data_IF_542571868459
#
_entry.id   IF_542571868459
#
_cell.length_a   1.000
_cell.length_b   1.000
_cell.length_c   1.000
_cell.angle_alpha   90.00
_cell.angle_beta   90.00
_cell.angle_gamma   90.00
#
_symmetry.space_group_name_H-M   'P 1'
#
loop_
_entity.id
_entity.type
_entity.pdbx_description
1 polymer ?
#
# COMPACT_ATOMS: atom_id res chain seq x y z
N UNK A 1 5.65 21.80 26.72
CA UNK A 1 5.39 20.14 27.12
C UNK A 1 4.94 19.42 25.93
N UNK A 2 5.62 18.20 26.08
CA UNK A 2 5.24 16.90 24.73
C UNK A 2 3.74 16.89 25.11
N UNK A 3 2.88 16.91 24.59
CA UNK A 3 1.53 17.09 24.66
C UNK A 3 0.84 15.76 23.65
N UNK A 4 -0.05 14.87 24.42
CA UNK A 4 -0.60 13.71 23.80
C UNK A 4 -1.59 14.06 22.47
N UNK A 5 -0.88 14.04 21.20
CA UNK A 5 -1.66 14.62 20.09
C UNK A 5 -2.71 13.50 19.97
N UNK A 6 -3.96 13.84 19.63
CA UNK A 6 -4.95 13.16 19.58
C UNK A 6 -5.76 13.47 18.00
N UNK A 7 -5.78 13.18 16.68
CA UNK A 7 -6.23 13.22 15.95
C UNK A 7 -7.31 12.77 15.33
N UNK A 8 -8.49 13.49 15.02
CA UNK A 8 -9.76 12.84 14.77
C UNK A 8 -9.83 13.35 12.82
N UNK A 9 -10.34 11.98 12.31
CA UNK A 9 -10.18 12.28 10.74
C UNK A 9 -11.22 11.53 10.20
N UNK A 10 -12.25 12.65 9.12
CA UNK A 10 -12.97 11.92 8.70
C UNK A 10 -12.65 12.20 7.26
N UNK A 11 -12.88 10.96 5.69
CA UNK A 11 -13.04 11.51 4.37
C UNK A 11 -14.11 10.83 3.82
N UNK A 12 -14.25 11.84 2.81
CA UNK A 12 -15.11 11.51 2.05
C UNK A 12 -15.01 12.22 0.64
N UNK A 13 -15.13 10.70 -0.36
CA UNK A 13 -14.12 11.23 -2.04
C UNK A 13 -15.16 10.72 -3.16
N UNK A 14 -15.19 11.04 -3.91
CA UNK A 14 -15.96 10.72 -5.42
C UNK A 14 -14.90 11.23 -6.40
N UNK A 15 -15.25 9.45 -7.50
CA UNK A 15 -14.01 9.38 -7.71
C UNK A 15 -14.74 9.23 -9.23
N UNK A 16 -14.36 10.12 -10.38
CA UNK A 16 -14.62 10.44 -12.15
C UNK A 16 -13.77 10.11 -12.78
N UNK A 17 -14.03 9.06 -13.70
CA UNK A 17 -13.31 8.79 -14.99
C UNK A 17 -13.33 7.09 -14.63
N UNK A 18 -12.48 6.24 -15.91
CA UNK A 18 -12.74 5.43 -15.93
C UNK A 18 -14.29 4.43 -15.95
N UNK A 19 -14.59 2.56 -15.80
CA UNK A 19 -15.38 2.62 -16.51
C UNK A 19 -16.39 2.56 -15.87
N UNK A 20 -16.49 3.13 -14.48
CA UNK A 20 -18.00 3.40 -13.20
C UNK A 20 -17.29 4.56 -11.74
N UNK A 21 -18.06 5.62 -11.90
CA UNK A 21 -18.12 6.52 -10.86
C UNK A 21 -18.39 5.50 -9.65
N UNK A 22 -17.20 5.92 -8.84
CA UNK A 22 -17.64 5.55 -6.84
C UNK A 22 -17.76 6.43 -6.06
N UNK A 23 -17.51 6.13 -5.03
CA UNK A 23 -17.12 6.81 -3.46
C UNK A 23 -16.44 5.73 -2.62
N UNK A 24 -15.59 6.89 -1.89
CA UNK A 24 -14.68 5.94 -1.23
C UNK A 24 -14.73 7.25 0.35
N UNK A 25 -14.32 6.56 1.66
CA UNK A 25 -14.09 7.62 2.30
C UNK A 25 -13.44 6.81 3.46
N UNK A 26 -12.81 7.36 4.92
CA UNK A 26 -12.62 6.87 6.19
C UNK A 26 -12.63 7.87 6.93
N UNK A 27 -12.75 7.48 8.16
CA UNK A 27 -13.01 7.99 9.48
C UNK A 27 -12.09 6.98 10.66
N UNK A 28 -11.70 7.78 11.27
CA UNK A 28 -10.93 7.48 12.62
C UNK A 28 -10.36 8.27 13.90
N UNK A 29 -9.16 8.02 14.13
CA UNK A 29 -8.44 8.73 15.94
C UNK A 29 -7.31 8.24 15.89
N UNK A 30 -6.23 8.60 15.42
CA UNK A 30 -4.86 8.83 15.48
C UNK A 30 -4.35 9.75 16.81
N UNK A 31 -3.34 8.42 17.29
CA UNK A 31 -2.71 9.45 19.16
C UNK A 31 -1.07 9.50 18.47
N UNK A 32 -0.38 10.25 19.13
CA UNK A 32 1.10 10.36 18.96
C UNK A 32 1.05 11.22 19.93
N UNK A 33 2.43 10.64 20.52
CA UNK A 33 3.09 10.98 21.63
C UNK A 33 4.49 11.43 21.76
N UNK A 34 5.45 12.86 21.66
CA UNK A 34 7.14 12.74 21.74
C UNK A 34 7.55 12.39 23.08
N UNK A 35 8.31 12.01 22.87
CA UNK A 35 9.00 11.43 24.20
C UNK A 35 10.88 11.60 23.88
N UNK A 36 11.15 13.04 24.07
CA UNK A 36 12.40 13.28 23.32
C UNK A 36 12.58 12.99 21.69
N UNK A 37 13.41 11.37 22.07
CA UNK A 37 13.97 11.32 20.66
C UNK A 37 13.17 10.17 19.90
N UNK A 38 12.34 10.08 20.92
CA UNK A 38 11.27 8.67 20.11
C UNK A 38 9.72 8.86 20.45
N UNK A 39 9.08 8.84 19.41
CA UNK A 39 7.22 9.50 19.10
C UNK A 39 6.64 7.57 19.36
N UNK A 40 6.23 7.08 20.22
CA UNK A 40 4.83 5.77 19.86
C UNK A 40 4.05 6.78 19.12
N UNK A 41 3.51 5.74 18.31
CA UNK A 41 1.31 5.94 17.85
C UNK A 41 0.98 5.00 17.95
N UNK A 42 -0.74 5.35 17.72
CA UNK A 42 -1.56 4.36 17.47
C UNK A 42 -2.22 5.05 16.24
N UNK A 43 -2.98 4.12 15.58
CA UNK A 43 -4.51 4.49 14.80
C UNK A 43 -5.28 3.76 14.66
N UNK A 44 -6.63 4.24 14.83
CA UNK A 44 -7.56 3.44 14.20
C UNK A 44 -8.61 4.04 13.04
N UNK A 45 -8.56 3.57 11.92
CA UNK A 45 -9.43 3.67 10.68
C UNK A 45 -10.13 3.04 10.65
N UNK A 46 -11.68 3.36 9.58
CA UNK A 46 -12.61 2.53 9.23
C UNK A 46 -12.42 2.82 7.73
N UNK A 47 -11.91 2.39 6.87
CA UNK A 47 -12.17 2.84 4.99
C UNK A 47 -13.58 2.20 4.88
N UNK A 48 -14.12 3.14 3.90
CA UNK A 48 -14.85 2.26 2.84
C UNK A 48 -15.42 3.00 1.44
N UNK A 49 -15.29 1.84 0.58
CA UNK A 49 -15.44 2.13 -1.12
C UNK A 49 -16.53 0.93 -1.31
N UNK A 50 -16.41 1.37 -2.95
CA UNK A 50 -17.57 0.21 -3.36
C UNK A 50 -17.01 0.13 -5.10
N UNK A 51 -15.89 0.70 -5.36
CA UNK A 51 -15.16 0.75 -6.73
C UNK A 51 -13.59 1.17 -6.13
N UNK A 52 -12.60 1.20 -7.72
CA UNK A 52 -11.36 1.34 -7.35
C UNK A 52 -10.01 -0.02 -6.74
N UNK A 53 -9.53 0.32 -6.20
CA UNK A 53 -8.54 -0.67 -5.83
C UNK A 53 -9.18 -1.39 -4.46
N UNK A 54 -9.07 -2.90 -4.46
CA UNK A 54 -9.79 -4.11 -3.73
C UNK A 54 -11.13 -4.09 -4.25
N UNK A 55 -11.50 -3.30 -4.66
CA UNK A 55 -13.03 -3.67 -5.57
C UNK A 55 -13.10 -4.63 -6.70
N UNK A 56 -13.88 -5.15 -6.62
CA UNK A 56 -14.21 -6.16 -8.21
C UNK A 56 -14.82 -5.10 -9.55
N UNK A 57 -14.87 -5.33 -10.43
CA UNK A 57 -14.98 -4.74 -11.69
C UNK A 57 -16.63 -4.60 -11.86
N UNK A 58 -17.16 -5.62 -11.59
CA UNK A 58 -18.44 -6.76 -12.02
C UNK A 58 -19.13 -6.05 -10.54
N UNK A 59 -18.71 -5.65 -9.48
CA UNK A 59 -19.25 -5.87 -7.96
C UNK A 59 -19.84 -3.79 -7.65
N UNK A 60 -20.95 -4.41 -7.02
CA UNK A 60 -21.41 -2.46 -6.38
C UNK A 60 -21.21 -2.83 -4.94
N UNK A 61 -20.38 -4.19 -4.43
CA UNK A 61 -20.52 -4.47 -3.02
C UNK A 61 -19.75 -3.41 -2.50
N UNK A 62 -20.18 -2.92 -0.92
CA UNK A 62 -19.72 -1.90 -0.39
C UNK A 62 -18.20 -2.83 0.99
N UNK A 63 -17.22 -2.24 0.63
CA UNK A 63 -16.37 -2.62 1.58
C UNK A 63 -15.61 -2.31 2.42
N UNK A 64 -15.32 -2.66 3.98
CA UNK A 64 -14.80 -1.95 5.10
C UNK A 64 -13.74 -2.12 5.25
N UNK A 65 -12.52 -2.20 5.59
CA UNK A 65 -11.30 -2.22 5.82
C UNK A 65 -11.19 -1.25 7.20
N UNK A 66 -11.11 -2.10 8.58
CA UNK A 66 -10.67 -1.51 9.76
C UNK A 66 -9.29 -1.42 10.14
N UNK A 67 -8.35 -0.50 9.90
CA UNK A 67 -7.45 -0.71 10.33
C UNK A 67 -6.69 -0.25 11.22
N UNK A 68 -6.34 -1.06 12.42
CA UNK A 68 -5.26 -0.65 13.49
C UNK A 68 -4.06 -0.61 13.48
N UNK A 69 -3.26 0.36 13.89
CA UNK A 69 -2.05 0.27 13.34
C UNK A 69 -1.39 1.13 14.63
N UNK A 70 0.08 0.42 14.57
CA UNK A 70 0.82 0.80 15.87
C UNK A 70 2.19 1.17 15.37
N UNK A 71 3.02 2.34 15.75
CA UNK A 71 3.68 2.74 15.00
C UNK A 71 4.90 3.42 16.04
N UNK A 72 5.97 3.42 15.89
CA UNK A 72 7.05 3.79 16.73
C UNK A 72 8.28 4.74 15.51
N UNK A 73 8.38 6.44 16.28
CA UNK A 73 9.13 6.82 15.37
C UNK A 73 10.17 7.66 16.25
N UNK A 74 11.84 7.26 15.72
CA UNK A 74 12.94 7.71 16.24
C UNK A 74 13.37 8.53 15.44
N UNK A 75 14.12 9.99 15.86
CA UNK A 75 14.52 10.90 15.51
C UNK A 75 14.83 12.41 15.87
N UNK A 76 15.32 13.17 15.36
CA UNK A 76 16.11 14.29 15.75
C UNK A 76 15.24 15.80 15.41
N UNK A 77 15.58 16.97 16.16
CA UNK A 77 14.84 18.27 15.45
C UNK A 77 13.86 18.30 15.59
N UNK A 78 13.06 19.86 15.30
CA UNK A 78 11.62 19.82 15.35
C UNK A 78 11.62 20.07 14.00
N UNK A 79 10.53 19.27 13.84
CA UNK A 79 10.04 19.82 12.41
C UNK A 79 8.46 19.97 12.44
N UNK A 80 7.89 20.67 11.09
CA UNK A 80 6.57 20.75 11.04
C UNK A 80 5.97 19.40 11.06
N UNK A 81 4.32 19.47 11.26
CA UNK A 81 3.55 18.54 11.37
C UNK A 81 3.93 17.24 9.93
N UNK A 82 4.25 16.18 9.91
CA UNK A 82 3.97 15.91 8.51
C UNK A 82 2.91 13.82 8.69
N UNK A 83 1.90 13.96 7.70
CA UNK A 83 1.18 12.97 7.96
C UNK A 83 2.00 11.69 7.89
N UNK A 84 2.19 10.44 8.79
CA UNK A 84 2.61 9.15 8.14
C UNK A 84 1.06 8.36 7.57
N UNK A 85 0.94 7.85 6.88
CA UNK A 85 0.60 7.31 5.54
C UNK A 85 0.60 5.56 6.07
N UNK A 86 -0.08 4.87 7.02
CA UNK A 86 0.42 3.12 7.54
C UNK A 86 0.42 2.80 6.67
N UNK A 87 -1.14 2.54 5.57
CA UNK A 87 -1.12 1.72 4.32
C UNK A 87 -1.11 2.69 3.46
N UNK A 88 -2.33 2.53 1.97
CA UNK A 88 -2.10 3.53 0.81
C UNK A 88 -2.78 5.12 1.42
N UNK A 89 -2.69 6.08 0.20
CA UNK A 89 -2.92 7.24 0.86
C UNK A 89 -4.26 7.64 0.84
N UNK A 90 -5.32 6.77 0.27
CA UNK A 90 -6.46 6.84 0.68
C UNK A 90 -7.01 6.24 2.05
N UNK A 91 -6.17 5.89 3.01
CA UNK A 91 -6.25 4.98 4.11
C UNK A 91 -6.25 6.30 5.30
N UNK A 92 -7.02 6.71 6.09
CA UNK A 92 -7.19 7.70 6.98
C UNK A 92 -6.06 7.40 8.06
N UNK A 93 -5.41 8.65 8.60
CA UNK A 93 -4.30 8.59 9.64
C UNK A 93 -4.60 10.04 10.12
N UNK A 94 -4.36 9.66 11.70
CA UNK A 94 -4.10 10.85 12.43
C UNK A 94 -2.94 10.90 13.06
N UNK A 95 -1.61 9.83 11.99
CA UNK A 95 -0.77 10.03 12.66
C UNK A 95 0.32 10.51 12.47
N UNK A 96 0.93 11.43 13.04
CA UNK A 96 2.09 12.98 12.94
C UNK A 96 3.55 12.32 13.23
N UNK A 97 4.63 12.93 12.48
CA UNK A 97 5.80 13.06 12.75
C UNK A 97 6.18 14.53 12.53
N UNK A 98 6.60 14.69 13.93
CA UNK A 98 6.96 16.12 14.11
C UNK A 98 8.91 16.11 14.47
N UNK A 99 9.47 15.06 14.04
CA UNK A 99 10.92 15.28 13.82
C UNK A 99 11.18 15.89 12.58
N UNK A 100 12.58 16.59 12.72
CA UNK A 100 12.71 17.04 11.57
C UNK A 100 13.55 16.25 10.36
N UNK A 101 14.53 15.04 11.39
CA UNK A 101 15.25 13.93 10.43
C UNK A 101 14.88 12.56 11.63
N UNK A 102 13.96 11.60 10.79
CA UNK A 102 13.48 10.32 11.49
C UNK A 102 13.31 9.23 10.71
N UNK A 103 13.19 8.02 11.58
CA UNK A 103 12.76 6.82 10.92
C UNK A 103 11.42 6.41 11.83
N UNK A 104 10.37 5.52 10.97
CA UNK A 104 9.35 5.80 11.45
C UNK A 104 9.41 4.07 11.02
N UNK A 105 8.53 3.21 12.07
CA UNK A 105 8.49 1.64 11.50
C UNK A 105 7.15 1.83 12.20
N UNK A 106 6.01 0.88 11.66
CA UNK A 106 5.26 0.61 12.72
C UNK A 106 4.10 -0.90 11.83
N UNK A 107 3.32 -1.17 11.89
CA UNK A 107 1.92 -2.10 11.18
C UNK A 107 0.93 -2.09 11.73
N UNK A 108 0.30 -2.74 10.52
CA UNK A 108 -0.93 -2.64 10.47
C UNK A 108 -2.07 -3.88 10.78
N UNK A 109 -2.61 -4.05 11.26
CA UNK A 109 -3.82 -5.41 11.21
C UNK A 109 -5.24 -4.58 10.76
N UNK A 110 -5.62 -5.25 9.60
CA UNK A 110 -6.86 -5.29 8.63
C UNK A 110 -7.39 -6.04 8.83
N UNK A 111 -8.99 -5.74 9.12
CA UNK A 111 -10.14 -6.25 9.25
C UNK A 111 -10.94 -6.37 7.90
N UNK A 112 -11.01 -6.76 7.12
CA UNK A 112 -11.69 -6.96 5.97
C UNK A 112 -13.77 -7.34 6.03
N UNK A 113 -14.12 -6.84 5.44
CA UNK A 113 -16.26 -7.68 5.62
C UNK A 113 -15.88 -8.58 4.63
N UNK A 114 -14.88 -8.30 3.65
CA UNK A 114 -14.99 -9.97 2.59
C UNK A 114 -13.87 -10.98 3.19
N UNK A 115 -13.45 -10.88 4.44
CA UNK A 115 -12.71 -11.35 5.22
C UNK A 115 -11.29 -11.76 4.61
N UNK A 116 -10.80 -10.82 3.73
CA UNK A 116 -9.61 -10.05 3.78
C UNK A 116 -8.67 -9.49 4.89
N UNK A 117 -8.44 -10.59 5.92
CA UNK A 117 -7.74 -10.03 7.12
C UNK A 117 -6.22 -10.22 6.79
N UNK A 118 -5.56 -8.70 6.77
CA UNK A 118 -4.09 -8.89 6.62
C UNK A 118 -3.33 -7.96 7.65
N UNK A 119 -1.92 -8.55 7.78
CA UNK A 119 -1.31 -7.66 8.69
C UNK A 119 -0.40 -7.22 7.66
N UNK A 120 0.18 -5.74 8.12
CA UNK A 120 1.09 -5.44 6.66
C UNK A 120 2.49 -4.37 7.44
N UNK A 121 3.40 -4.27 7.26
CA UNK A 121 4.41 -3.72 7.84
C UNK A 121 4.70 -2.35 7.06
N UNK A 122 5.07 -1.44 7.65
CA UNK A 122 5.28 0.11 7.17
C UNK A 122 6.72 0.69 7.27
N UNK A 123 7.64 1.36 7.04
CA UNK A 123 8.68 2.45 6.77
C UNK A 123 7.99 3.43 6.47
N UNK A 124 9.35 4.34 7.10
CA UNK A 124 8.87 5.82 6.60
C UNK A 124 10.21 6.39 7.04
N UNK A 125 10.98 6.90 5.98
CA UNK A 125 11.85 7.98 6.94
C UNK A 125 11.74 9.59 6.49
N UNK A 126 12.49 10.38 6.70
CA UNK A 126 12.15 11.82 7.19
C UNK A 126 13.54 12.68 6.76
N UNK A 127 13.08 13.72 5.94
CA UNK A 127 14.51 15.09 6.00
C UNK A 127 13.71 16.47 5.96
N UNK A 128 13.85 16.93 7.14
CA UNK A 128 12.81 17.99 6.78
C UNK A 128 11.30 18.06 5.95
N UNK A 129 10.68 18.85 5.37
CA UNK A 129 9.18 18.67 4.63
C UNK A 129 9.54 17.81 3.31
N UNK A 130 10.92 17.07 3.78
CA UNK A 130 10.51 15.30 2.51
C UNK A 130 10.45 14.39 3.36
N UNK A 131 9.64 13.44 2.82
CA UNK A 131 9.47 11.90 3.26
C UNK A 131 9.31 10.68 1.83
N UNK A 132 9.61 9.65 2.67
CA UNK A 132 9.65 9.02 1.95
C UNK A 132 8.63 7.85 2.85
N UNK A 133 8.09 7.06 2.23
CA UNK A 133 6.96 6.07 2.91
C UNK A 133 6.69 4.58 2.04
N UNK A 134 6.99 3.47 2.50
CA UNK A 134 6.56 2.57 1.99
C UNK A 134 6.35 1.65 2.97
N UNK A 135 4.60 0.43 2.46
CA UNK A 135 4.59 -0.63 3.29
C UNK A 135 4.27 -1.49 2.39
N UNK A 136 4.41 -2.61 3.31
CA UNK A 136 4.41 -4.40 2.52
C UNK A 136 4.26 -5.25 3.31
N UNK A 137 3.82 -6.33 2.85
CA UNK A 137 3.59 -7.39 3.42
C UNK A 137 4.69 -8.72 3.34
N UNK A 138 5.49 -8.21 2.54
CA UNK A 138 7.14 -9.11 2.04
C UNK A 138 8.02 -9.85 3.31
N UNK A 139 8.62 -10.42 3.28
CA UNK A 139 9.41 -11.61 4.48
C UNK A 139 9.82 -11.15 5.03
N UNK A 140 11.06 -9.38 4.52
CA UNK A 140 12.10 -9.00 5.50
C UNK A 140 10.92 -8.52 6.51
N UNK A 141 9.82 -7.49 6.66
CA UNK A 141 8.74 -7.82 7.60
C UNK A 141 8.32 -8.57 8.15
N UNK A 142 7.95 -9.51 7.26
CA UNK A 142 7.79 -10.96 8.36
C UNK A 142 8.77 -11.59 9.52
N UNK A 143 10.11 -11.09 8.96
CA UNK A 143 11.04 -12.03 9.89
C UNK A 143 11.57 -11.16 11.10
N UNK A 144 10.76 -9.85 11.06
CA UNK A 144 11.08 -8.74 11.75
C UNK A 144 9.54 -8.69 12.99
N UNK A 145 8.76 -9.60 12.71
CA UNK A 145 7.36 -9.99 12.62
C UNK A 145 6.17 -8.76 12.99
N UNK A 146 6.28 -7.90 11.80
CA UNK A 146 5.92 -6.85 11.38
C UNK A 146 4.79 -6.87 10.10
N UNK A 147 4.69 -8.48 9.79
CA UNK A 147 3.42 -8.83 8.60
C UNK A 147 3.87 -10.11 8.41
N UNK A 148 2.41 -10.59 8.52
CA UNK A 148 2.13 -11.64 7.73
C UNK A 148 2.98 -12.74 6.76
N UNK A 149 3.14 -11.92 5.26
CA UNK A 149 3.94 -12.17 4.59
C UNK A 149 3.39 -13.20 3.64
N UNK A 150 2.12 -12.80 3.20
CA UNK A 150 1.66 -13.71 2.55
C UNK A 150 1.36 -13.12 0.77
N UNK A 151 1.50 -12.04 0.78
CA UNK A 151 1.31 -11.56 -0.39
C UNK A 151 0.64 -11.37 -1.19
N UNK A 152 -0.55 -10.99 -0.82
CA UNK A 152 -2.44 -10.90 -0.78
C UNK A 152 -3.09 -9.21 -0.81
N UNK A 153 -4.11 -8.92 -0.80
CA UNK A 153 -4.51 -7.85 -0.64
C UNK A 153 -3.63 -6.44 -1.05
N UNK A 154 -3.02 -6.08 0.40
CA UNK A 154 -2.45 -4.99 0.32
C UNK A 154 -0.86 -5.48 0.15
N UNK A 155 -0.55 -5.55 -1.12
CA UNK A 155 0.38 -6.50 -1.18
C UNK A 155 1.53 -5.27 -1.03
N UNK A 156 1.36 -4.46 -1.59
CA UNK A 156 2.65 -3.46 -1.40
C UNK A 156 2.15 -1.78 -1.84
N UNK A 157 3.11 -0.58 -1.46
CA UNK A 157 2.54 0.26 -1.79
C UNK A 157 3.97 1.33 -1.29
N UNK A 158 3.71 2.92 -1.61
CA UNK A 158 4.83 3.99 -0.90
C UNK A 158 4.35 5.46 -1.78
N UNK A 159 4.43 5.74 -0.72
CA UNK A 159 4.66 7.28 -1.15
C UNK A 159 5.84 8.75 -0.57
N UNK A 160 5.75 9.30 -2.00
CA UNK A 160 6.95 10.50 -1.36
C UNK A 160 6.02 11.62 -1.22
N UNK A 161 6.15 12.56 -0.28
CA UNK A 161 5.47 13.54 0.42
C UNK A 161 6.54 14.71 0.74
N UNK A 162 6.39 16.09 -0.18
CA UNK A 162 6.91 16.93 -0.76
C UNK A 162 5.99 18.21 0.11
N UNK A 163 6.72 18.98 1.26
CA UNK A 163 6.01 19.68 1.85
C UNK A 163 5.33 19.02 3.21
N UNK A 164 5.24 20.21 4.25
CA UNK A 164 4.60 19.42 5.76
C UNK A 164 3.18 19.85 5.31
N UNK A 165 2.41 19.35 6.42
CA UNK A 165 0.90 18.93 6.77
C UNK A 165 0.22 20.33 6.29
N UNK A 166 1.46 21.60 7.26
CA UNK A 166 0.43 22.71 7.48
C UNK A 166 1.07 23.85 6.59
N UNK A 167 1.70 22.99 5.41
CA UNK A 167 2.53 24.11 4.49
C UNK A 167 1.37 24.01 3.58
N UNK A 168 1.29 26.14 3.45
CA UNK A 168 0.35 26.61 1.86
C UNK A 168 0.17 24.96 0.85
N UNK A 169 1.46 24.64 0.66
CA UNK A 169 1.45 23.27 -0.75
C UNK A 169 1.57 21.97 -0.35
N UNK A 170 1.73 21.14 -0.43
CA UNK A 170 1.88 19.79 -0.43
C UNK A 170 1.90 19.03 -1.99
N UNK A 171 2.61 18.55 -2.12
CA UNK A 171 2.96 17.33 -3.20
C UNK A 171 3.03 15.50 -3.11
N UNK A 172 1.99 14.85 -3.19
CA UNK A 172 2.71 13.48 -3.01
C UNK A 172 2.09 12.64 -3.92
N UNK A 173 3.39 11.83 -4.15
CA UNK A 173 3.47 10.82 -5.44
C UNK A 173 3.22 9.29 -4.20
N UNK A 174 2.09 8.25 -4.98
CA UNK A 174 1.87 7.09 -4.48
C UNK A 174 1.99 6.41 -5.06
N UNK A 175 2.31 4.75 -4.63
CA UNK A 175 1.95 3.96 -5.57
C UNK A 175 1.10 2.76 -4.71
N UNK A 176 0.57 2.49 -4.86
CA UNK A 176 -0.15 1.30 -4.40
C UNK A 176 -0.74 -0.07 -5.07
N UNK A 177 -0.54 -1.22 -4.65
CA UNK A 177 -1.11 -2.67 -5.49
C UNK A 177 -1.87 -3.30 -4.32
N UNK A 178 -2.81 -3.37 -5.00
CA UNK A 178 -3.37 -4.90 -4.65
C UNK A 178 -3.98 -6.09 -5.06
N UNK A 179 -3.94 -7.25 -4.64
CA UNK A 179 -4.21 -8.18 -5.21
C UNK A 179 -4.56 -9.57 -4.90
N UNK A 180 -5.39 -10.50 -5.56
CA UNK A 180 -6.16 -11.20 -5.04
C UNK A 180 -5.02 -12.33 -4.28
N UNK A 181 -5.85 -13.12 -2.93
CA UNK A 181 -4.83 -14.34 -2.48
C UNK A 181 -4.44 -15.27 -3.24
N UNK A 182 -2.95 -14.84 -3.72
CA UNK A 182 -2.09 -15.95 -4.99
C UNK A 182 -1.94 -17.07 -4.00
N UNK A 183 -1.45 -17.99 -4.59
CA UNK A 183 -0.48 -19.29 -4.62
C UNK A 183 0.72 -18.77 -4.27
N UNK A 184 1.40 -18.31 -3.50
CA UNK A 184 2.33 -17.35 -3.13
C UNK A 184 3.39 -18.65 -2.85
N UNK A 185 2.85 -19.67 -2.08
CA UNK A 185 3.41 -20.79 -1.97
C UNK A 185 3.73 -21.66 -2.98
N UNK A 186 3.64 -21.69 -4.05
CA UNK A 186 2.92 -22.96 -4.96
C UNK A 186 4.48 -23.18 -5.12
N UNK A 187 5.13 -24.68 -5.29
CA UNK A 187 5.86 -25.22 -5.25
C UNK A 187 6.62 -24.96 -6.84
N UNK A 188 5.22 -25.48 -7.83
CA UNK A 188 5.79 -24.97 -9.19
C UNK A 188 6.06 -23.64 -9.89
N UNK A 189 5.71 -22.74 -9.12
CA UNK A 189 5.01 -21.20 -9.54
C UNK A 189 6.59 -20.84 -9.15
N UNK A 190 7.58 -21.62 -8.15
CA UNK A 190 8.42 -21.01 -7.50
C UNK A 190 9.60 -21.42 -8.37
N UNK A 191 9.60 -23.35 -8.66
CA UNK A 191 11.07 -23.93 -9.57
C UNK A 191 10.88 -23.53 -10.93
N UNK A 192 9.62 -22.77 -11.39
CA UNK A 192 9.42 -22.05 -12.89
C UNK A 192 10.22 -20.92 -12.75
N UNK A 193 9.92 -19.88 -11.76
CA UNK A 193 10.72 -18.81 -11.66
C UNK A 193 12.03 -19.16 -11.36
N UNK A 194 13.09 -20.19 -10.38
CA UNK A 194 13.39 -20.52 -10.60
C UNK A 194 14.48 -20.90 -11.78
N UNK A 195 13.79 -21.21 -12.64
CA UNK A 195 14.17 -21.99 -13.72
C UNK A 195 14.52 -20.74 -14.78
N UNK A 196 13.39 -19.77 -14.68
CA UNK A 196 13.59 -18.31 -15.56
C UNK A 196 14.66 -17.62 -15.41
N UNK A 197 14.89 -17.60 -13.62
CA UNK A 197 16.32 -16.84 -13.34
C UNK A 197 17.23 -17.34 -14.09
N UNK A 198 17.74 -18.38 -13.76
CA UNK A 198 18.76 -19.23 -14.24
C UNK A 198 19.15 -18.99 -15.94
N UNK A 199 17.92 -19.41 -16.74
CA UNK A 199 18.12 -18.79 -18.05
C UNK A 199 18.76 -16.96 -18.32
N UNK A 200 17.99 -16.22 -17.35
CA UNK A 200 18.35 -15.00 -17.38
C UNK A 200 19.59 -14.98 -17.01
N UNK A 201 20.37 -15.53 -15.93
CA UNK A 201 21.59 -14.77 -15.39
C UNK A 201 22.42 -15.59 -16.27
N UNK A 202 22.30 -16.51 -17.23
CA UNK A 202 23.52 -17.00 -18.01
C UNK A 202 23.44 -16.11 -19.19
N UNK A 203 22.60 -14.81 -19.77
CA UNK A 203 22.92 -14.53 -20.24
C UNK A 203 23.06 -12.40 -20.17
N UNK A 204 22.62 -12.59 -18.58
CA UNK A 204 22.74 -11.08 -18.10
C UNK A 204 23.98 -10.94 -17.83
N UNK A 205 25.11 -10.41 -18.90
CA UNK A 205 26.73 -10.33 -18.52
C UNK A 205 26.57 -8.98 -18.23
N UNK A 206 28.35 -8.47 -17.41
CA UNK A 206 28.51 -7.21 -17.43
C UNK A 206 28.98 -7.23 -15.52
N UNK A 207 28.88 -5.82 -15.88
CA UNK A 207 29.27 -5.43 -14.03
C UNK A 207 27.81 -5.79 -13.16
N UNK A 208 28.11 -5.48 -11.65
CA UNK A 208 27.23 -6.36 -10.64
C UNK A 208 26.05 -4.48 -10.54
N UNK A 209 26.26 -3.65 -11.07
CA UNK A 209 25.33 -2.54 -11.52
C UNK A 209 24.73 -2.79 -13.05
N UNK A 210 25.05 -3.43 -13.77
CA UNK A 210 24.24 -3.34 -15.40
C UNK A 210 23.30 -5.02 -14.53
N UNK A 211 24.15 -5.85 -14.30
CA UNK A 211 23.25 -6.85 -13.92
C UNK A 211 22.07 -6.70 -13.10
N UNK A 212 21.99 -6.07 -11.78
CA UNK A 212 21.11 -5.21 -11.19
C UNK A 212 19.70 -4.57 -12.24
N UNK A 213 20.36 -3.64 -12.60
CA UNK A 213 19.98 -2.57 -13.59
C UNK A 213 19.06 -3.82 -14.66
N UNK A 214 19.62 -4.60 -15.04
CA UNK A 214 18.86 -5.16 -16.17
C UNK A 214 17.50 -6.69 -15.58
N UNK A 215 18.16 -7.01 -14.09
CA UNK A 215 17.32 -7.61 -13.11
C UNK A 215 15.67 -6.51 -12.72
N UNK A 216 15.83 -5.85 -12.31
CA UNK A 216 14.71 -4.25 -12.02
C UNK A 216 14.26 -4.32 -13.58
N UNK A 217 14.75 -4.44 -15.11
CA UNK A 217 14.29 -3.68 -16.12
C UNK A 217 14.16 -4.81 -17.35
N UNK A 218 14.75 -5.79 -17.63
CA UNK A 218 14.38 -6.53 -18.42
C UNK A 218 14.43 -8.28 -18.05
N UNK A 219 13.94 -8.18 -16.78
CA UNK A 219 13.87 -9.72 -16.53
C UNK A 219 12.23 -9.90 -16.13
N UNK A 220 11.91 -10.60 -16.55
CA UNK A 220 10.18 -11.00 -16.62
C UNK A 220 10.29 -12.51 -15.87
N UNK A 221 9.79 -12.50 -14.56
CA UNK A 221 9.48 -14.01 -13.82
C UNK A 221 8.61 -14.78 -14.32
N UNK A 222 8.03 -16.39 -13.85
CA UNK A 222 6.79 -16.19 -14.57
C UNK A 222 5.66 -15.81 -14.04
N UNK A 223 4.38 -16.21 -14.11
CA UNK A 223 2.99 -15.30 -14.01
C UNK A 223 2.71 -16.35 -12.80
N UNK A 224 2.11 -15.78 -11.57
CA UNK A 224 1.30 -16.57 -10.57
C UNK A 224 -0.31 -17.21 -11.22
N UNK A 225 -0.34 -18.58 -10.92
CA UNK A 225 -1.80 -18.55 -11.51
C UNK A 225 -2.87 -18.69 -10.02
N UNK A 226 -3.99 -18.30 -10.76
CA UNK A 226 -5.35 -17.74 -10.19
C UNK A 226 -5.74 -19.26 -9.37
N UNK A 227 -6.01 -18.92 -7.78
CA UNK A 227 -6.18 -20.05 -6.81
C UNK A 227 -7.31 -20.45 -7.63
N UNK A 228 -7.75 -21.67 -6.99
CA UNK A 228 -8.95 -22.75 -7.51
C UNK A 228 -9.35 -23.31 -6.26
N UNK A 229 -10.39 -24.22 -6.16
CA UNK A 229 -10.72 -24.88 -5.12
C UNK A 229 -10.15 -25.75 -4.76
N UNK A 230 -9.72 -26.93 -5.73
CA UNK A 230 -8.38 -27.97 -5.19
C UNK A 230 -7.53 -27.08 -4.70
N UNK A 231 -6.60 -26.30 -5.01
CA UNK A 231 -5.73 -25.55 -4.48
C UNK A 231 -6.05 -25.20 -2.96
N UNK A 232 -7.34 -24.39 -2.88
CA UNK A 232 -8.20 -24.18 -1.30
C UNK A 232 -8.68 -25.25 -0.48
N UNK A 233 -8.53 -26.56 -0.86
CA UNK A 233 -9.17 -27.41 -0.46
C UNK A 233 -7.52 -28.23 0.09
N UNK A 234 -6.15 -28.05 -0.64
CA UNK A 234 -5.09 -28.79 -0.08
C UNK A 234 -4.71 -28.23 0.70
N UNK A 235 -4.36 -26.84 0.74
CA UNK A 235 -3.20 -25.92 1.31
C UNK A 235 -3.74 -25.04 2.66
N UNK A 236 -5.16 -24.76 2.13
CA UNK A 236 -5.95 -23.81 3.01
C UNK A 236 -7.50 -24.05 3.52
N UNK A 237 -7.01 -25.34 4.46
CA UNK A 237 -7.86 -25.82 5.44
C UNK A 237 -9.75 -25.98 5.05
N UNK A 238 -9.86 -25.84 3.20
CA UNK A 238 -10.99 -25.92 2.78
C UNK A 238 -11.59 -24.51 2.82
N UNK A 239 -11.10 -23.57 2.95
CA UNK A 239 -11.55 -22.22 2.67
C UNK A 239 -12.71 -22.00 1.49
N UNK A 240 -13.85 -21.79 1.13
CA UNK A 240 -14.50 -21.98 0.13
C UNK A 240 -13.66 -20.80 -1.09
N UNK A 241 -13.69 -20.96 -2.07
CA UNK A 241 -13.29 -20.31 -3.29
C UNK A 241 -14.48 -18.80 -3.12
N UNK A 242 -13.41 -17.71 -3.48
CA UNK A 242 -14.70 -16.84 -3.02
C UNK A 242 -14.01 -15.33 -4.17
N UNK A 243 -14.69 -15.12 -5.22
CA UNK A 243 -14.14 -13.86 -6.09
C UNK A 243 -14.21 -12.67 -5.64
N UNK A 244 -14.56 -12.34 -3.92
CA UNK A 244 -14.33 -11.17 -3.32
C UNK A 244 -12.69 -11.36 -2.63
N UNK A 245 -11.77 -12.45 -2.68
CA UNK A 245 -10.56 -12.46 -2.14
C UNK A 245 -9.72 -13.26 -3.35
N UNK A 246 -10.18 -13.79 -4.00
CA UNK A 246 -9.63 -14.57 -4.87
C UNK A 246 -9.36 -14.13 -6.45
N UNK A 247 -10.18 -13.31 -6.99
CA UNK A 247 -9.95 -13.22 -8.20
C UNK A 247 -9.04 -12.45 -8.88
N UNK A 248 -8.51 -12.42 -10.15
CA UNK A 248 -7.71 -11.51 -10.35
C UNK A 248 -8.38 -10.50 -11.05
N UNK A 249 -9.23 -10.42 -11.18
CA UNK A 249 -10.21 -8.37 -11.18
C UNK A 249 -9.74 -8.34 -10.05
N UNK A 250 -9.49 -9.01 -9.13
CA UNK A 250 -8.77 -7.20 -7.88
C UNK A 250 -7.21 -7.18 -7.76
N UNK A 251 -6.49 -7.79 -9.01
CA UNK A 251 -5.82 -7.53 -8.99
C UNK A 251 -5.16 -5.83 -9.93
N UNK A 252 -4.35 -4.97 -9.09
CA UNK A 252 -4.90 -3.86 -9.28
C UNK A 252 -3.80 -2.60 -9.02
N UNK A 253 -2.67 -2.23 -9.58
CA UNK A 253 -2.24 -0.88 -9.23
C UNK A 253 -2.91 0.25 -9.35
N UNK A 254 -2.52 1.40 -8.60
CA UNK A 254 -2.67 2.80 -8.51
C UNK A 254 -1.51 3.47 -8.55
N UNK A 255 -1.77 4.79 -9.43
CA UNK A 255 -0.79 5.74 -9.33
C UNK A 255 -1.30 7.00 -9.01
N UNK A 256 -1.05 7.79 -7.79
CA UNK A 256 -1.89 8.69 -7.50
C UNK A 256 -0.85 10.28 -7.16
N UNK A 257 -1.13 10.38 -8.04
CA UNK A 257 -0.65 12.23 -7.72
C UNK A 257 -1.33 13.53 -7.02
N UNK A 258 -1.52 13.95 -5.59
CA UNK A 258 -1.81 14.48 -4.90
C UNK A 258 -1.40 15.97 -4.67
N UNK A 259 -2.21 16.92 -5.02
CA UNK A 259 -1.43 18.29 -4.44
C UNK A 259 -2.62 19.26 -3.69
N UNK A 260 -2.21 19.79 -2.74
CA UNK A 260 -2.80 20.34 -1.31
C UNK A 260 -2.76 21.97 -1.67
N UNK A 261 -3.27 22.55 -1.71
CA UNK A 261 -3.16 23.98 -1.58
C UNK A 261 -4.29 24.40 -0.50
N UNK A 262 -4.10 25.82 -0.20
CA UNK A 262 -4.67 26.62 0.80
C UNK A 262 -5.79 26.24 0.67
N UNK A 263 -6.53 26.40 -1.12
CA UNK A 263 -7.67 26.83 -1.67
C UNK A 263 -8.41 24.95 -1.14
N UNK A 264 -7.88 23.67 -1.18
CA UNK A 264 -8.32 22.68 -1.33
C UNK A 264 -7.22 21.48 -1.66
N UNK A 265 -7.82 20.21 -1.93
CA UNK A 265 -7.16 18.86 -2.40
C UNK A 265 -7.01 18.41 -3.94
N UNK A 266 -6.73 18.78 -4.80
CA UNK A 266 -6.82 17.48 -5.84
C UNK A 266 -5.96 16.46 -6.57
N UNK A 267 -6.58 15.65 -7.12
CA UNK A 267 -6.19 14.06 -6.92
C UNK A 267 -6.37 13.55 -8.25
N UNK A 268 -5.07 13.34 -9.03
CA UNK A 268 -5.16 11.87 -10.08
C UNK A 268 -4.74 10.77 -10.01
N UNK A 269 -5.47 10.12 -10.60
CA UNK A 269 -5.16 8.29 -10.17
C UNK A 269 -5.02 7.75 -11.26
N UNK A 270 -4.04 6.80 -11.79
CA UNK A 270 -3.92 6.11 -12.96
C UNK A 270 -4.29 4.74 -12.12
N UNK A 271 -5.36 3.98 -12.89
CA UNK A 271 -5.12 2.52 -12.12
C UNK A 271 -5.62 1.63 -13.52
N UNK A 272 -4.82 0.47 -12.67
CA UNK A 272 -5.17 -0.97 -14.15
C UNK A 272 -3.39 -1.85 -13.93
N UNK A 273 -3.36 -2.59 -14.97
CA UNK A 273 -2.17 -3.30 -14.50
C UNK A 273 -1.05 -2.55 -14.95
N UNK A 274 -1.11 -1.50 -15.62
CA UNK A 274 0.26 -0.40 -15.92
C UNK A 274 0.58 0.22 -15.32
N UNK A 275 0.14 0.18 -13.18
CA UNK A 275 0.25 0.74 -12.19
C UNK A 275 0.67 -0.16 -11.29
N UNK A 276 1.11 -1.16 -11.47
CA UNK A 276 1.81 -2.16 -10.86
C UNK A 276 3.45 -2.46 -10.84
N UNK A 277 3.80 -1.20 -11.33
CA UNK A 277 5.08 -1.13 -11.34
C UNK A 277 6.15 -1.75 -10.20
N UNK A 278 5.72 -1.08 -9.04
CA UNK A 278 6.19 -1.08 -7.76
C UNK A 278 6.31 -2.53 -7.15
N UNK A 279 5.07 -3.29 -7.67
CA UNK A 279 5.26 -4.59 -7.29
C UNK A 279 5.71 -5.65 -8.01
N UNK A 280 5.93 -5.22 -9.73
CA UNK A 280 6.93 -5.78 -10.67
C UNK A 280 8.22 -5.83 -10.56
N UNK A 281 8.64 -4.61 -9.88
CA UNK A 281 9.59 -4.44 -9.92
C UNK A 281 10.29 -4.84 -8.37
N UNK A 282 9.67 -5.21 -7.36
CA UNK A 282 10.38 -6.03 -6.16
C UNK A 282 10.04 -7.53 -6.52
N UNK A 283 8.97 -7.87 -7.10
CA UNK A 283 9.34 -9.44 -7.80
C UNK A 283 10.44 -9.83 -8.67
N UNK A 284 10.22 -8.93 -9.72
CA UNK A 284 11.56 -9.20 -10.28
C UNK A 284 13.25 -9.25 -9.82
N UNK A 285 13.02 -7.93 -8.11
CA UNK A 285 14.36 -8.12 -7.68
C UNK A 285 14.61 -9.90 -7.03
N UNK A 286 13.04 -10.14 -6.14
CA UNK A 286 13.26 -11.15 -5.30
C UNK A 286 13.32 -12.71 -5.68
N UNK A 287 13.03 -12.61 -7.44
CA UNK A 287 12.63 -13.74 -7.86
C UNK A 287 11.36 -14.49 -7.38
N UNK A 288 10.40 -13.60 -7.68
CA UNK A 288 9.06 -13.75 -7.50
C UNK A 288 7.90 -14.26 -8.89
N UNK A 289 6.84 -14.49 -8.91
CA UNK A 289 5.90 -14.74 -10.05
C UNK A 289 5.48 -13.23 -10.26
N UNK A 290 5.14 -12.51 -11.17
CA UNK A 290 4.48 -11.30 -11.71
C UNK A 290 2.76 -12.07 -11.50
N UNK A 291 1.99 -10.72 -11.11
CA UNK A 291 0.72 -11.05 -10.46
C UNK A 291 0.04 -10.78 -11.60
N UNK A 292 -1.07 -11.05 -12.43
CA UNK A 292 -1.67 -10.85 -13.74
C UNK A 292 -2.93 -9.86 -13.23
N UNK A 293 -2.93 -8.81 -13.83
CA UNK A 293 -4.38 -8.03 -14.01
C UNK A 293 -5.42 -8.36 -14.95
N UNK A 294 -6.51 -8.58 -14.92
CA UNK A 294 -7.80 -8.47 -15.76
C UNK A 294 -7.87 -7.20 -16.06
N UNK A 295 -7.82 -6.10 -15.20
CA UNK A 295 -8.20 -4.94 -14.78
C UNK A 295 -7.97 -4.09 -16.71
N UNK A 296 -8.80 -3.22 -16.95
CA UNK A 296 -7.82 -2.22 -17.92
C UNK A 296 -7.46 -1.14 -17.36
N UNK A 297 -6.28 -0.59 -17.67
CA UNK A 297 -5.79 1.19 -17.51
C UNK A 297 -7.04 2.00 -17.79
N UNK A 298 -6.66 2.67 -16.58
CA UNK A 298 -7.94 4.13 -16.73
C UNK A 298 -7.56 5.04 -15.62
N UNK A 299 -7.83 6.25 -15.75
CA UNK A 299 -7.54 7.30 -15.19
C UNK A 299 -8.74 7.73 -14.59
N UNK A 300 -9.02 8.35 -13.40
CA UNK A 300 -9.56 8.85 -12.68
C UNK A 300 -9.08 10.20 -12.07
N UNK A 301 -9.90 11.58 -11.78
CA UNK A 301 -10.14 12.50 -10.51
C UNK A 301 -10.87 11.82 -9.52
N UNK A 302 -10.45 12.60 -8.60
CA UNK A 302 -10.53 12.53 -6.93
C UNK A 302 -11.08 13.84 -6.28
N UNK A 303 -11.85 13.87 -5.74
CA UNK A 303 -12.31 15.11 -5.86
C UNK A 303 -13.23 14.86 -4.05
N UNK A 304 -12.52 15.90 -3.43
CA UNK A 304 -13.53 15.81 -1.64
C UNK A 304 -13.21 16.83 -0.77
N UNK A 305 -13.87 17.19 0.40
CA UNK A 305 -13.80 17.82 0.93
C UNK A 305 -13.31 17.64 2.27
N UNK A 306 -12.21 18.57 2.36
CA UNK A 306 -11.06 18.27 3.51
C UNK A 306 -11.84 18.48 4.92
N UNK A 307 -11.29 17.29 5.47
CA UNK A 307 -12.14 17.30 7.20
C UNK A 307 -10.83 16.74 8.12
N UNK A 308 -9.73 18.11 7.76
CA UNK A 308 -9.19 17.36 9.41
C UNK A 308 -9.46 17.96 10.67
N UNK A 309 -9.82 17.62 11.85
CA UNK A 309 -9.79 18.61 12.77
C UNK A 309 -9.36 17.60 13.62
N UNK A 310 -7.68 18.14 14.00
CA UNK A 310 -7.25 17.86 15.67
C UNK A 310 -8.00 18.84 16.98
N UNK A 311 -7.55 18.11 17.47
CA UNK A 311 -8.05 19.19 19.19
C UNK A 311 -6.66 19.43 20.19
#
# INVERSE_FOLDING_TARGET
MDELETTFFFGLNWHFGGGKSYMSGTAGVGVSKRMGFVQPGANLAVNFYNGGIGARSDSNMMHFDTVLTGKITTGAGHGNPMTVYPLHVDSGSGLEDRYQYSATMGTNLILNNSGRNQHVGFVQLRAGDFSFQTYNDFGAFKKIGISDGHDRWWTGGGNFTFGAKNSDYQVIVASDVFTADTDSESERDRLNAEKSLEEFTQTNQGSWLERTRNRALNYTPTFASEIDTDFLKASRDNIPWSAEQHSFDLNMGRTSGIVRTPNGTARVNGLGASHMISQDVIHRTINFHLIPSKRPDYWEVQVGPNFSKGF
#
